data_IF_916633090755
#
_entry.id   IF_916633090755
#
_cell.length_a   1.000
_cell.length_b   1.000
_cell.length_c   1.000
_cell.angle_alpha   90.00
_cell.angle_beta   90.00
_cell.angle_gamma   90.00
#
_symmetry.space_group_name_H-M   'P 1'
#
loop_
_entity.id
_entity.type
_entity.pdbx_description
1 polymer ?
#
# COMPACT_ATOMS: atom_id res chain seq x y z
N UNK A 1 -9.66 -12.95 -8.85
CA UNK A 1 -9.43 -13.80 -9.20
C UNK A 1 -8.30 -12.97 -7.95
N UNK A 2 -8.36 -12.78 -6.76
CA UNK A 2 -7.40 -12.01 -5.52
C UNK A 2 -5.93 -12.21 -6.31
N UNK A 3 -5.17 -12.24 -5.41
CA UNK A 3 -3.79 -12.09 -6.12
C UNK A 3 -3.53 -12.99 -6.30
N UNK A 4 -2.24 -12.93 -7.43
CA UNK A 4 -1.88 -14.38 -8.32
C UNK A 4 -0.49 -14.49 -7.16
N UNK A 5 -0.24 -15.97 -7.84
CA UNK A 5 0.29 -16.33 -6.79
C UNK A 5 1.66 -15.95 -6.40
N UNK A 6 2.10 -14.90 -7.21
CA UNK A 6 3.18 -14.03 -7.26
C UNK A 6 3.73 -12.97 -6.77
N UNK A 7 2.18 -12.45 -6.05
CA UNK A 7 1.43 -11.35 -5.59
C UNK A 7 1.69 -12.00 -4.22
N UNK A 8 1.27 -12.94 -3.45
CA UNK A 8 1.28 -13.49 -2.04
C UNK A 8 2.75 -14.14 -2.15
N UNK A 9 3.60 -14.49 -3.03
CA UNK A 9 4.87 -14.82 -2.38
C UNK A 9 5.76 -13.60 -2.10
N UNK A 10 5.64 -12.44 -3.11
CA UNK A 10 6.17 -11.59 -2.92
C UNK A 10 5.99 -10.98 -1.59
N UNK A 11 4.50 -10.92 -1.14
CA UNK A 11 4.40 -9.85 0.19
C UNK A 11 4.91 -11.08 1.24
N UNK A 12 5.29 -12.68 1.10
CA UNK A 12 5.90 -13.14 2.51
C UNK A 12 6.88 -12.91 2.18
N UNK A 13 7.46 -12.78 1.07
CA UNK A 13 9.47 -12.55 0.91
C UNK A 13 9.63 -11.61 1.54
N UNK A 14 8.64 -10.52 1.07
CA UNK A 14 8.74 -8.78 1.75
C UNK A 14 8.22 -8.50 2.92
N UNK A 15 8.02 -9.27 3.47
CA UNK A 15 7.25 -8.87 5.13
C UNK A 15 8.07 -8.38 5.98
N UNK A 16 9.28 -9.00 6.31
CA UNK A 16 10.11 -8.57 7.24
C UNK A 16 11.39 -7.31 6.76
N UNK A 17 11.08 -7.02 5.83
CA UNK A 17 11.82 -5.58 5.26
C UNK A 17 10.97 -4.85 4.56
N UNK A 18 9.51 -5.33 4.15
CA UNK A 18 8.60 -4.42 3.50
C UNK A 18 7.00 -4.40 4.47
N UNK A 19 7.16 -3.83 5.15
CA UNK A 19 6.10 -4.09 6.17
C UNK A 19 4.72 -3.70 5.83
N UNK A 20 4.36 -4.07 4.82
CA UNK A 20 3.21 -3.01 4.68
C UNK A 20 2.15 -4.42 3.99
N UNK A 21 1.10 -3.85 4.16
CA UNK A 21 -0.19 -5.08 3.48
C UNK A 21 -0.84 -4.23 2.45
N UNK A 22 -0.28 -4.37 1.37
CA UNK A 22 -0.81 -3.88 -0.19
C UNK A 22 -2.35 -4.53 -0.97
N UNK A 23 -3.02 -3.13 -0.97
CA UNK A 23 -3.98 -3.81 -1.61
C UNK A 23 -4.52 -3.26 -2.80
N UNK A 24 -4.13 -3.85 -4.27
CA UNK A 24 -3.95 -3.19 -5.53
C UNK A 24 -5.60 -2.89 -5.82
N UNK A 25 -5.73 -1.46 -6.55
CA UNK A 25 -7.52 -1.42 -6.76
C UNK A 25 -7.07 -0.59 -8.66
N UNK A 26 -7.83 -1.55 -9.27
CA UNK A 26 -8.05 -1.37 -10.41
C UNK A 26 -9.42 -0.44 -10.66
N UNK A 27 -10.01 0.59 -10.95
CA UNK A 27 -10.95 0.82 -11.30
C UNK A 27 -10.69 2.61 -11.73
N UNK A 28 -12.27 2.73 -12.36
CA UNK A 28 -12.10 3.82 -13.02
C UNK A 28 -12.72 5.14 -12.34
N UNK A 29 -13.57 4.87 -11.62
CA UNK A 29 -14.60 5.43 -10.18
C UNK A 29 -13.72 4.48 -9.33
N UNK A 30 -13.12 5.49 -8.24
CA UNK A 30 -12.67 4.67 -6.74
C UNK A 30 -13.01 5.61 -5.53
N UNK A 31 -13.52 4.99 -4.74
CA UNK A 31 -13.89 5.78 -3.54
C UNK A 31 -12.07 5.68 -2.69
N UNK A 32 -11.32 6.70 -2.52
CA UNK A 32 -10.25 6.18 -1.65
C UNK A 32 -10.54 5.92 -0.54
N UNK A 33 -10.94 6.80 0.44
CA UNK A 33 -10.83 6.80 2.04
C UNK A 33 -11.98 5.14 2.06
N UNK A 34 -12.71 5.02 1.28
CA UNK A 34 -13.00 3.32 1.27
C UNK A 34 -12.31 2.28 1.22
N UNK A 35 -11.82 2.57 0.05
CA UNK A 35 -10.42 1.41 -0.57
C UNK A 35 -9.39 1.56 0.59
N UNK A 36 -9.11 2.68 1.45
CA UNK A 36 -8.18 2.51 2.60
C UNK A 36 -8.51 1.74 3.45
N UNK A 37 -9.89 2.17 4.24
CA UNK A 37 -10.52 1.35 5.16
C UNK A 37 -10.67 -0.01 4.71
N UNK A 38 -10.64 -0.36 3.66
CA UNK A 38 -11.19 -1.86 3.16
C UNK A 38 -9.68 -2.25 3.73
N UNK A 39 -8.41 -1.87 3.02
CA UNK A 39 -7.20 -2.39 3.05
C UNK A 39 -6.73 -2.34 4.46
N UNK A 40 -7.25 -1.42 5.58
CA UNK A 40 -7.02 -1.25 6.89
C UNK A 40 -7.37 -2.51 7.31
N UNK A 41 -8.82 -2.48 7.49
CA UNK A 41 -9.05 -3.73 8.04
C UNK A 41 -8.57 -5.08 7.32
N UNK A 42 -7.48 -5.25 6.13
CA UNK A 42 -7.46 -6.47 6.06
C UNK A 42 -6.00 -6.40 6.26
N UNK A 43 -5.42 -5.47 6.75
CA UNK A 43 -3.67 -5.43 6.56
C UNK A 43 -2.83 -6.53 7.85
N UNK A 44 -3.61 -7.21 8.82
CA UNK A 44 -3.04 -8.05 9.83
C UNK A 44 -2.09 -7.62 10.48
N UNK A 45 -2.29 -6.50 10.86
CA UNK A 45 -0.50 -5.81 11.71
C UNK A 45 -0.04 -4.94 11.10
N UNK A 46 0.09 -5.10 9.44
CA UNK A 46 1.30 -4.37 8.91
C UNK A 46 0.16 -3.11 8.14
N UNK A 47 1.00 -2.67 7.77
CA UNK A 47 0.58 -0.89 7.22
C UNK A 47 0.06 -1.24 6.27
N UNK A 48 -1.40 -1.10 5.95
CA UNK A 48 -2.17 -0.94 5.19
C UNK A 48 -1.47 0.24 3.97
N UNK A 49 -1.18 -0.25 2.45
CA UNK A 49 -1.49 0.68 1.24
C UNK A 49 -2.06 0.53 -0.01
N UNK A 50 -2.69 1.28 -0.28
CA UNK A 50 -3.78 0.68 -1.51
C UNK A 50 -2.72 1.74 -2.71
N UNK A 51 -2.39 0.76 -3.43
CA UNK A 51 -2.19 0.98 -4.86
C UNK A 51 -3.05 0.87 -6.02
N UNK A 52 -3.15 2.21 -6.24
CA UNK A 52 -4.25 2.55 -7.00
C UNK A 52 -4.42 2.64 -8.81
N UNK A 53 -4.81 2.66 -9.33
CA UNK A 53 -4.32 2.63 -10.68
C UNK A 53 -6.18 2.82 -11.27
N UNK A 54 -5.89 3.45 -12.94
CA UNK A 54 -6.94 3.40 -13.63
C UNK A 54 -6.66 3.73 -15.15
N UNK A 55 -7.38 3.34 -16.04
CA UNK A 55 -7.02 3.60 -17.55
C UNK A 55 -6.07 4.52 -18.16
N UNK A 56 -4.91 4.62 -18.86
CA UNK A 56 -3.92 5.45 -18.74
C UNK A 56 -3.38 6.41 -17.75
N UNK A 57 -3.75 5.91 -16.84
CA UNK A 57 -2.87 6.71 -15.29
C UNK A 57 -2.38 6.27 -14.89
N UNK A 58 -0.60 6.76 -14.13
CA UNK A 58 0.47 6.17 -13.43
C UNK A 58 -0.15 5.42 -12.29
N UNK A 59 0.40 4.72 -11.91
CA UNK A 59 -0.42 3.93 -10.25
C UNK A 59 0.40 4.85 -9.39
N UNK A 60 -0.68 4.99 -8.51
CA UNK A 60 -0.18 5.82 -7.26
C UNK A 60 -0.45 4.88 -6.07
N UNK A 61 0.45 5.00 -4.57
CA UNK A 61 -0.06 5.01 -3.63
C UNK A 61 -0.98 5.79 -2.64
N UNK A 62 -1.74 5.09 -1.66
CA UNK A 62 -2.00 5.87 -0.85
C UNK A 62 -1.42 5.25 0.84
N UNK A 63 -0.92 6.02 1.60
CA UNK A 63 -0.55 5.63 2.43
C UNK A 63 -1.22 6.60 4.09
N UNK A 64 -0.51 5.86 5.15
CA UNK A 64 -0.78 7.31 6.40
C UNK A 64 0.03 7.90 6.21
N UNK A 65 -0.18 9.41 6.70
CA UNK A 65 0.55 10.41 6.23
C UNK A 65 1.55 10.52 7.21
N UNK A 66 1.60 10.36 8.61
CA UNK A 66 1.84 10.24 9.47
C UNK A 66 3.22 8.91 9.44
N UNK A 67 2.57 7.85 8.85
CA UNK A 67 3.39 6.62 8.99
C UNK A 67 4.30 7.29 7.67
N UNK A 68 4.22 7.34 6.63
CA UNK A 68 5.04 8.04 5.84
C UNK A 68 6.04 8.69 6.10
N UNK A 69 5.70 9.98 7.16
CA UNK A 69 6.84 11.17 7.47
C UNK A 69 7.41 10.36 8.63
N UNK A 70 7.03 9.23 9.17
CA UNK A 70 8.12 8.30 10.22
C UNK A 70 9.02 7.60 9.52
N UNK A 71 8.39 7.18 8.67
CA UNK A 71 9.05 5.98 7.41
C UNK A 71 9.96 7.22 6.94
N UNK A 72 10.55 8.46 6.25
CA UNK A 72 11.16 8.92 5.55
C UNK A 72 12.37 9.53 6.70
N UNK A 73 11.66 9.80 7.76
CA UNK A 73 12.79 10.05 8.78
C UNK A 73 13.38 9.20 9.11
N UNK A 74 12.94 7.74 9.03
CA UNK A 74 13.40 6.81 9.51
C UNK A 74 14.67 6.00 8.58
N UNK A 75 14.60 6.53 7.44
CA UNK A 75 15.31 6.64 5.97
C UNK A 75 16.32 7.75 5.70
N UNK A 76 16.17 8.71 7.05
CA UNK A 76 17.13 9.82 7.20
C UNK A 76 17.12 10.38 5.72
N UNK A 77 15.92 10.96 4.81
CA UNK A 77 15.43 11.96 4.26
C UNK A 77 14.78 13.05 4.66
N UNK A 78 14.59 13.16 6.14
CA UNK A 78 14.45 14.43 6.25
C UNK A 78 15.04 15.34 7.08
N UNK A 79 16.52 15.57 6.31
CA UNK A 79 17.71 16.27 6.58
C UNK A 79 18.43 16.43 5.51
N UNK A 80 18.42 17.23 5.74
CA UNK A 80 18.92 17.79 5.06
C UNK A 80 19.07 18.87 5.65
#
# INVERSE_FOLDING_TARGET
>A
MGASGEDVIMARAAREKFPFSVECKNQEKLNVWDAYEQAKANAEGYEPIVVMKKNRKQPLVVIDAEYFIVLCSRLGYNDK
#
